data_IF_767355951467
#
_entry.id   IF_767355951467
#
_cell.length_a   1.000
_cell.length_b   1.000
_cell.length_c   1.000
_cell.angle_alpha   90.00
_cell.angle_beta   90.00
_cell.angle_gamma   90.00
#
_symmetry.space_group_name_H-M   'P 1'
#
loop_
_entity.id
_entity.type
_entity.pdbx_description
1 polymer ?
#
# COMPACT_ATOMS: atom_id res chain seq x y z
N UNK A 1 -22.15 -5.87 0.63
CA UNK A 1 -21.97 -5.19 -0.08
C UNK A 1 -20.65 -4.11 0.12
N UNK A 2 -19.86 -3.96 -0.99
CA UNK A 2 -18.51 -2.68 -0.21
C UNK A 2 -19.08 -1.92 -1.17
N UNK A 3 -18.19 -0.78 -0.44
CA UNK A 3 -18.74 0.73 -0.34
C UNK A 3 -17.06 1.63 -0.55
N UNK A 4 -16.77 2.44 -1.37
CA UNK A 4 -16.34 3.37 -0.91
C UNK A 4 -16.31 4.41 -0.07
N UNK A 5 -15.54 4.36 1.02
CA UNK A 5 -16.15 5.12 2.52
C UNK A 5 -14.83 5.99 2.80
N UNK A 6 -13.93 5.90 1.84
CA UNK A 6 -12.57 7.13 2.38
C UNK A 6 -12.75 8.66 1.86
N UNK A 7 -14.76 9.01 1.34
CA UNK A 7 -15.16 10.10 1.06
C UNK A 7 -14.35 10.60 -0.30
N UNK A 8 -14.33 10.16 -1.20
CA UNK A 8 -13.46 10.64 -2.37
C UNK A 8 -14.44 11.46 -3.26
N UNK A 9 -15.54 10.77 -3.06
CA UNK A 9 -16.64 11.79 -3.66
C UNK A 9 -16.72 13.32 -3.18
N UNK A 10 -16.72 13.32 -2.06
CA UNK A 10 -16.54 14.57 -1.21
C UNK A 10 -15.38 15.26 -1.66
N UNK A 11 -13.86 14.81 -1.75
CA UNK A 11 -12.98 15.44 -2.61
C UNK A 11 -13.48 15.74 -3.79
N UNK A 12 -14.23 15.03 -4.63
CA UNK A 12 -14.31 15.85 -5.76
C UNK A 12 -15.20 16.56 -5.88
N UNK A 13 -16.51 16.34 -5.29
CA UNK A 13 -17.11 17.80 -4.97
C UNK A 13 -16.63 19.32 -4.55
N UNK A 14 -15.48 18.74 -3.29
CA UNK A 14 -14.62 20.02 -3.14
C UNK A 14 -13.66 20.57 -3.83
N UNK A 15 -13.00 19.94 -4.77
CA UNK A 15 -12.64 20.05 -5.90
C UNK A 15 -13.51 21.06 -7.37
N UNK A 16 -15.04 20.83 -7.26
CA UNK A 16 -15.97 21.28 -8.39
C UNK A 16 -16.15 22.69 -7.64
N UNK A 17 -16.08 22.78 -6.69
CA UNK A 17 -16.29 24.02 -5.32
C UNK A 17 -15.53 24.91 -5.81
N UNK A 18 -14.41 24.50 -5.38
CA UNK A 18 -13.10 25.54 -6.06
C UNK A 18 -13.19 26.05 -7.24
N UNK A 19 -13.15 24.77 -8.05
CA UNK A 19 -13.38 25.53 -9.44
C UNK A 19 -14.20 26.93 -9.79
N UNK A 20 -15.59 26.67 -8.95
CA UNK A 20 -16.41 27.88 -9.17
C UNK A 20 -16.20 29.01 -8.39
N UNK A 21 -15.81 28.79 -7.20
CA UNK A 21 -14.88 29.71 -6.66
C UNK A 21 -13.86 30.79 -7.50
N UNK A 22 -12.37 30.29 -7.77
CA UNK A 22 -11.74 30.18 -8.85
C UNK A 22 -12.57 30.90 -9.77
N UNK A 23 -13.48 30.61 -10.59
CA UNK A 23 -14.20 31.29 -11.81
C UNK A 23 -14.50 32.64 -11.49
N UNK A 24 -15.55 33.14 -10.33
CA UNK A 24 -15.90 33.88 -9.92
C UNK A 24 -14.87 34.96 -9.46
N UNK A 25 -13.33 34.69 -9.84
CA UNK A 25 -12.58 36.15 -8.85
C UNK A 25 -11.27 35.67 -10.07
N UNK A 26 -11.67 35.30 -11.28
CA UNK A 26 -10.32 34.52 -11.76
C UNK A 26 -9.56 35.71 -12.81
N UNK A 27 -9.93 37.37 -12.95
CA UNK A 27 -9.61 38.52 -13.24
C UNK A 27 -8.81 38.86 -12.37
N UNK A 28 -9.08 38.77 -10.61
CA UNK A 28 -7.86 39.04 -9.81
C UNK A 28 -6.43 38.04 -9.15
N UNK A 29 -6.78 36.74 -10.21
CA UNK A 29 -5.32 35.70 -10.08
C UNK A 29 -4.76 35.96 -11.13
N UNK A 30 -3.29 35.81 -10.43
CA UNK A 30 -2.07 35.59 -11.01
C UNK A 30 -1.70 34.49 -10.90
N UNK A 31 -1.63 34.24 -12.08
CA UNK A 31 -1.15 32.90 -12.59
C UNK A 31 -2.01 32.12 -12.72
N UNK A 32 -1.45 30.40 -12.81
CA UNK A 32 -2.35 29.39 -13.38
C UNK A 32 -2.80 28.63 -12.32
N UNK A 33 -4.13 27.96 -11.83
CA UNK A 33 -4.69 27.19 -11.17
C UNK A 33 -4.93 25.53 -12.08
N UNK A 34 -3.89 24.91 -11.64
CA UNK A 34 -4.94 23.65 -12.57
C UNK A 34 -5.17 22.31 -11.44
N UNK A 35 -6.52 21.96 -11.38
CA UNK A 35 -7.11 21.20 -10.95
C UNK A 35 -6.74 19.26 -11.11
N UNK A 36 -6.56 18.49 -10.66
CA UNK A 36 -5.90 17.47 -10.67
C UNK A 36 -6.85 16.29 -10.37
N UNK A 37 -8.02 15.59 -10.89
CA UNK A 37 -8.78 14.23 -9.97
C UNK A 37 -7.74 13.20 -9.87
N UNK A 38 -7.61 12.79 -9.12
CA UNK A 38 -6.58 11.60 -9.02
C UNK A 38 -7.53 10.31 -9.07
N UNK A 39 -7.01 9.55 -10.15
CA UNK A 39 -8.15 8.26 -9.69
C UNK A 39 -6.97 7.44 -8.79
N UNK A 40 -7.63 6.11 -8.40
CA UNK A 40 -6.42 4.98 -8.11
C UNK A 40 -6.08 5.26 -6.34
N UNK A 41 -6.53 5.89 -5.62
CA UNK A 41 -5.40 6.42 -4.42
C UNK A 41 -5.67 4.65 -3.31
N UNK A 42 -6.86 4.95 -3.43
CA UNK A 42 -6.61 3.59 -2.56
C UNK A 42 -5.47 2.42 -2.72
N UNK A 43 -5.05 2.36 -4.06
CA UNK A 43 -3.87 1.19 -4.36
C UNK A 43 -2.51 2.00 -5.04
N UNK A 44 -3.02 3.42 -4.32
CA UNK A 44 -1.19 4.44 -4.61
C UNK A 44 -0.98 4.09 -5.74
N UNK A 45 -1.86 4.09 -6.73
CA UNK A 45 -1.76 3.71 -8.67
C UNK A 45 -1.41 4.71 -9.17
N UNK A 46 -2.26 5.93 -8.77
CA UNK A 46 -2.75 6.99 -9.23
C UNK A 46 -1.45 7.95 -9.66
N UNK A 47 -0.74 8.11 -8.62
CA UNK A 47 -0.40 10.01 -8.18
C UNK A 47 1.12 9.49 -9.22
N UNK A 48 1.52 8.45 -9.28
CA UNK A 48 3.28 8.00 -10.75
C UNK A 48 2.78 8.32 -11.43
N UNK A 49 1.39 7.85 -12.60
CA UNK A 49 1.35 7.93 -14.10
C UNK A 49 0.75 9.27 -14.14
N UNK A 50 0.64 10.06 -13.46
CA UNK A 50 0.27 11.85 -13.34
C UNK A 50 1.37 12.30 -13.39
N UNK A 51 2.53 12.12 -12.15
CA UNK A 51 4.02 12.70 -12.61
C UNK A 51 4.02 12.13 -13.27
N UNK A 52 4.55 10.87 -14.26
CA UNK A 52 5.57 10.33 -15.23
C UNK A 52 5.40 10.83 -16.49
N UNK A 53 3.38 11.49 -16.78
CA UNK A 53 3.62 12.30 -18.08
C UNK A 53 3.57 13.63 -17.94
N UNK A 54 4.64 14.27 -17.00
CA UNK A 54 4.78 15.43 -16.52
C UNK A 54 3.38 16.82 -16.68
N UNK A 55 2.51 16.09 -15.79
CA UNK A 55 1.41 16.88 -15.37
C UNK A 55 1.24 17.79 -14.31
N UNK A 56 2.97 17.64 -13.32
CA UNK A 56 3.26 18.67 -12.38
C UNK A 56 4.47 19.77 -12.70
N UNK A 57 4.89 19.17 -14.08
CA UNK A 57 5.97 19.90 -14.39
C UNK A 57 6.11 21.09 -14.21
N UNK A 58 5.09 21.90 -14.68
CA UNK A 58 4.90 23.56 -14.59
C UNK A 58 3.80 24.00 -13.03
N UNK A 59 4.09 22.63 -12.08
CA UNK A 59 3.73 23.57 -10.97
C UNK A 59 4.36 23.87 -9.66
N UNK A 60 4.35 25.17 -9.69
CA UNK A 60 5.21 25.62 -8.15
C UNK A 60 4.76 25.14 -6.74
N UNK A 61 3.41 25.49 -6.64
CA UNK A 61 2.65 24.83 -5.38
C UNK A 61 1.75 24.15 -5.56
N UNK A 62 1.90 22.67 -5.10
CA UNK A 62 0.77 21.72 -4.66
C UNK A 62 -0.07 21.55 -3.34
N UNK A 63 -1.25 21.47 -3.60
CA UNK A 63 -2.35 21.78 -2.35
C UNK A 63 -2.88 20.46 -2.48
N UNK A 64 -2.88 19.17 -1.28
CA UNK A 64 -4.12 18.32 -1.27
C UNK A 64 -5.23 18.77 -0.47
N UNK A 65 -6.61 17.86 -0.59
CA UNK A 65 -6.98 18.11 0.61
C UNK A 65 -7.66 16.85 0.97
N UNK A 66 -8.34 16.30 2.09
CA UNK A 66 -8.90 15.07 2.43
C UNK A 66 -9.70 15.18 3.38
N UNK A 67 -10.74 14.94 3.71
CA UNK A 67 -11.77 14.99 4.70
C UNK A 67 -11.61 13.77 5.41
N UNK A 68 -11.10 14.05 7.09
CA UNK A 68 -11.03 13.04 8.12
C UNK A 68 -11.97 12.92 8.94
N UNK A 69 -12.23 11.57 8.93
CA UNK A 69 -13.28 11.14 9.83
C UNK A 69 -12.96 10.81 11.10
N UNK A 70 -11.83 11.30 11.40
CA UNK A 70 -11.77 11.46 13.29
C UNK A 70 -12.30 12.40 13.99
N UNK A 71 -12.37 12.28 15.09
CA UNK A 71 -13.20 12.78 16.09
C UNK A 71 -12.39 14.13 16.04
N UNK A 72 -12.48 14.90 15.21
CA UNK A 72 -11.85 16.46 15.44
C UNK A 72 -12.66 17.36 16.52
N UNK A 73 -12.43 18.97 16.83
CA UNK A 73 -13.62 19.61 17.16
C UNK A 73 -15.17 20.05 16.06
N UNK A 74 -15.82 20.66 16.27
CA UNK A 74 -16.99 20.61 15.36
C UNK A 74 -16.68 20.20 13.76
N UNK A 75 -18.24 20.04 13.02
CA UNK A 75 -18.37 20.37 11.72
C UNK A 75 -17.82 21.60 11.31
N UNK A 76 -16.58 21.10 9.93
CA UNK A 76 -16.52 22.21 9.53
C UNK A 76 -14.96 22.51 9.68
N UNK A 77 -14.23 21.90 10.44
CA UNK A 77 -12.86 22.27 10.97
C UNK A 77 -11.90 22.15 9.51
N UNK A 78 -10.72 23.31 9.43
CA UNK A 78 -9.87 22.74 8.71
C UNK A 78 -8.77 22.59 9.40
N UNK A 79 -8.52 21.76 9.12
CA UNK A 79 -6.76 21.40 9.74
C UNK A 79 -5.66 21.86 8.58
N UNK A 80 -4.88 22.47 8.55
CA UNK A 80 -4.00 22.88 7.56
C UNK A 80 -2.61 22.06 7.65
N UNK A 81 -2.36 21.56 6.99
CA UNK A 81 -0.92 20.58 6.63
C UNK A 81 -1.55 18.91 7.36
N UNK A 82 -0.43 18.29 6.93
CA UNK A 82 -0.27 16.82 7.34
C UNK A 82 0.82 16.41 7.72
N UNK A 83 1.08 15.83 9.08
CA UNK A 83 1.70 15.34 9.88
C UNK A 83 2.04 13.63 10.02
N UNK A 84 3.36 13.26 9.84
CA UNK A 84 3.61 12.00 10.28
C UNK A 84 2.57 10.63 9.40
N UNK A 85 2.48 11.02 8.05
CA UNK A 85 2.05 10.12 7.06
C UNK A 85 3.25 9.22 7.06
N UNK A 86 2.63 7.76 6.91
CA UNK A 86 3.40 6.60 7.05
C UNK A 86 4.07 6.77 5.45
N UNK A 87 5.15 6.14 5.14
CA UNK A 87 5.39 5.54 4.35
C UNK A 87 5.28 3.92 3.97
N UNK A 88 4.39 3.67 3.34
CA UNK A 88 4.24 1.99 3.19
C UNK A 88 4.55 1.59 1.68
N UNK A 89 4.78 -0.15 1.57
CA UNK A 89 4.80 -0.38 0.77
C UNK A 89 3.90 -2.33 0.64
N UNK A 90 3.34 -2.59 -0.37
CA UNK A 90 2.21 -3.59 -0.42
C UNK A 90 2.78 -4.13 -1.40
N UNK A 91 2.47 -5.78 -1.25
CA UNK A 91 2.59 -6.96 -2.36
C UNK A 91 1.64 -7.76 -2.09
N UNK A 92 1.23 -8.73 -2.99
CA UNK A 92 0.66 -9.65 -3.54
C UNK A 92 1.72 -10.32 -3.52
N UNK A 93 1.92 -11.44 -2.37
CA UNK A 93 3.09 -12.79 -2.86
C UNK A 93 2.70 -14.00 -2.84
N UNK A 94 3.13 -14.46 -4.11
CA UNK A 94 2.74 -16.01 -4.58
C UNK A 94 3.97 -17.10 -4.30
N UNK A 95 3.62 -17.83 -3.67
CA UNK A 95 4.37 -19.47 -3.01
C UNK A 95 3.87 -20.52 -4.26
N UNK A 96 4.74 -20.42 -4.92
CA UNK A 96 4.79 -21.88 -5.95
C UNK A 96 5.52 -23.13 -5.77
N UNK A 97 4.94 -24.30 -5.11
CA UNK A 97 5.23 -25.34 -4.86
C UNK A 97 4.71 -26.31 -5.68
N UNK A 98 4.54 -27.31 -5.66
CA UNK A 98 4.51 -28.73 -6.26
C UNK A 98 3.45 -29.97 -5.48
N UNK A 99 2.68 -30.24 -6.38
CA UNK A 99 1.45 -30.90 -5.64
C UNK A 99 1.51 -32.00 -5.52
N UNK A 100 1.17 -33.32 -4.83
CA UNK A 100 1.32 -34.41 -4.13
C UNK A 100 0.28 -35.23 -3.49
N UNK A 101 0.43 -36.16 -2.99
CA UNK A 101 -0.67 -37.02 -2.53
C UNK A 101 -0.01 -37.44 -1.40
N UNK A 102 -0.57 -36.48 0.22
CA UNK A 102 -0.05 -36.42 1.12
C UNK A 102 0.09 -37.81 2.38
N UNK A 103 -0.65 -38.57 1.79
CA UNK A 103 -0.84 -39.98 2.22
C UNK A 103 -0.04 -40.98 1.40
N UNK A 104 0.08 -40.68 -0.09
CA UNK A 104 1.08 -41.63 -0.96
C UNK A 104 2.27 -41.60 -1.49
N UNK A 105 2.54 -40.64 -1.72
CA UNK A 105 3.74 -40.01 -2.20
C UNK A 105 4.46 -38.56 -1.89
N UNK A 106 4.53 -38.15 -0.28
CA UNK A 106 4.90 -36.96 0.23
C UNK A 106 5.96 -36.17 -0.14
N UNK A 107 6.80 -37.19 -0.45
CA UNK A 107 8.43 -36.89 -0.52
C UNK A 107 8.21 -36.62 -2.39
N UNK A 108 7.41 -36.43 -2.95
CA UNK A 108 7.41 -35.52 -4.73
C UNK A 108 6.47 -34.11 -3.96
N UNK A 109 6.14 -33.83 -2.83
CA UNK A 109 5.44 -32.54 -2.77
C UNK A 109 6.48 -31.46 -2.35
N UNK A 110 6.14 -30.31 -2.74
CA UNK A 110 6.42 -29.08 -1.78
C UNK A 110 5.62 -28.17 -1.91
N UNK A 111 4.78 -27.66 -0.08
CA UNK A 111 3.93 -27.38 0.01
C UNK A 111 3.86 -25.86 0.13
N UNK A 112 3.60 -25.42 -0.60
CA UNK A 112 3.24 -23.73 -0.81
C UNK A 112 2.69 -22.92 0.96
N UNK A 113 1.91 -23.63 1.05
CA UNK A 113 1.27 -23.38 2.30
C UNK A 113 2.23 -23.34 3.40
N UNK A 114 3.02 -24.52 3.88
CA UNK A 114 4.21 -24.21 4.21
C UNK A 114 5.19 -23.53 4.10
N UNK A 115 5.62 -22.76 3.29
CA UNK A 115 6.11 -21.68 2.62
C UNK A 115 5.72 -20.45 3.26
N UNK A 116 4.14 -19.98 3.05
CA UNK A 116 3.66 -18.81 3.54
C UNK A 116 3.58 -18.73 4.69
N UNK A 117 3.05 -19.67 5.14
CA UNK A 117 3.18 -20.04 7.12
C UNK A 117 4.35 -19.38 7.78
N UNK A 118 5.43 -20.16 7.12
CA UNK A 118 7.13 -19.68 7.52
C UNK A 118 7.18 -18.24 7.41
N UNK A 119 6.46 -17.65 6.44
CA UNK A 119 6.44 -16.03 6.02
C UNK A 119 5.97 -15.01 6.91
N UNK A 120 4.67 -15.58 7.46
CA UNK A 120 3.60 -14.95 8.64
C UNK A 120 4.70 -14.81 9.56
N UNK A 121 4.69 -16.22 10.09
CA UNK A 121 5.55 -16.04 11.48
C UNK A 121 6.73 -15.25 11.14
N UNK A 122 8.26 -15.24 10.35
CA UNK A 122 8.96 -14.61 10.05
C UNK A 122 8.95 -13.05 9.83
N UNK A 123 7.88 -12.90 9.04
CA UNK A 123 7.34 -11.32 9.01
C UNK A 123 7.18 -10.72 9.95
N UNK A 124 6.00 -11.40 11.06
CA UNK A 124 6.07 -10.75 12.11
C UNK A 124 7.14 -10.86 13.39
N UNK A 125 8.14 -10.83 13.52
CA UNK A 125 9.05 -11.54 13.87
C UNK A 125 10.51 -10.30 13.53
N UNK A 126 9.99 -9.32 12.44
CA UNK A 126 11.05 -8.30 11.79
C UNK A 126 11.14 -7.96 12.92
N UNK A 127 12.63 -7.19 13.98
CA UNK A 127 12.95 -6.16 14.65
C UNK A 127 12.29 -4.89 14.30
N UNK A 128 11.58 -4.22 15.11
CA UNK A 128 11.28 -2.88 14.94
C UNK A 128 12.35 -1.58 15.16
N UNK A 129 12.26 -0.83 13.91
CA UNK A 129 13.39 -0.08 14.03
C UNK A 129 13.43 1.07 15.31
N UNK A 130 14.55 1.60 15.80
CA UNK A 130 14.78 1.97 16.69
C UNK A 130 14.56 3.82 16.31
N UNK A 131 14.64 4.03 15.35
CA UNK A 131 14.63 5.32 14.67
C UNK A 131 12.90 5.96 14.69
N UNK A 132 11.80 5.01 14.83
CA UNK A 132 10.90 6.01 14.50
C UNK A 132 9.75 4.43 14.44
N UNK A 133 8.69 4.63 14.18
CA UNK A 133 7.00 3.74 13.90
C UNK A 133 7.32 2.60 12.75
N UNK A 134 7.45 1.36 12.80
CA UNK A 134 7.51 0.61 11.98
C UNK A 134 6.45 -0.37 12.24
N UNK A 135 5.98 -1.04 10.82
CA UNK A 135 4.59 -1.41 11.10
C UNK A 135 5.16 -3.02 9.81
N UNK A 136 4.08 -4.00 10.03
CA UNK A 136 3.96 -5.11 8.70
C UNK A 136 3.11 -5.48 10.02
N UNK A 137 2.13 -6.40 8.32
CA UNK A 137 0.90 -7.07 8.02
C UNK A 137 0.59 -7.98 7.29
N UNK A 138 -0.02 -9.33 7.52
CA UNK A 138 -0.29 -10.33 6.26
C UNK A 138 -1.57 -10.46 6.50
N UNK A 139 -2.16 -9.33 6.09
CA UNK A 139 -3.72 -9.15 6.00
C UNK A 139 -4.94 -10.08 5.29
N UNK A 140 -4.15 -10.72 4.03
CA UNK A 140 -5.09 -12.28 3.74
C UNK A 140 -3.83 -13.09 3.04
N UNK A 141 -4.66 -14.85 3.14
CA UNK A 141 -3.63 -15.71 3.09
C UNK A 141 -4.42 -16.42 2.41
N UNK A 142 -4.28 -17.13 1.25
CA UNK A 142 -4.99 -18.06 0.78
C UNK A 142 -4.33 -19.43 -0.02
N UNK A 143 -4.62 -20.85 0.26
CA UNK A 143 -4.51 -21.81 -0.20
C UNK A 143 -4.54 -22.97 -0.69
N UNK A 144 -3.93 -23.48 -1.37
CA UNK A 144 -4.85 -25.33 -0.91
C UNK A 144 -5.55 -25.67 -1.39
N UNK A 145 -6.20 -27.22 -2.18
CA UNK A 145 -7.48 -27.29 -2.91
C UNK A 145 -8.17 -28.47 -1.43
N UNK A 146 -7.26 -29.26 -1.09
CA UNK A 146 -8.16 -30.73 -0.19
C UNK A 146 -6.68 -31.14 0.91
N UNK A 147 -7.65 -32.04 2.11
CA UNK A 147 -6.54 -32.08 3.19
C UNK A 147 -5.75 -33.11 3.12
N UNK A 148 -5.88 -33.74 1.55
CA UNK A 148 -5.10 -35.00 1.15
C UNK A 148 -3.95 -34.41 0.06
N UNK A 149 -4.16 -33.39 -0.53
CA UNK A 149 -3.53 -32.89 -1.39
C UNK A 149 -2.18 -31.78 -0.90
N UNK A 150 -0.95 -32.36 -0.83
CA UNK A 150 0.53 -31.19 -0.96
C UNK A 150 -0.48 -29.53 -1.62
N UNK A 151 -0.24 -28.29 -0.99
CA UNK A 151 -0.57 -27.83 -2.59
C UNK A 151 0.64 -27.36 -2.93
N UNK A 152 0.32 -26.78 -4.17
CA UNK A 152 0.84 -26.16 -4.73
C UNK A 152 1.34 -24.56 -5.04
N UNK A 153 -0.10 -24.03 -4.65
CA UNK A 153 -0.18 -22.66 -4.67
C UNK A 153 -0.66 -22.09 -3.43
N UNK A 154 -0.03 -20.72 -3.20
CA UNK A 154 -0.32 -20.38 -2.08
C UNK A 154 0.09 -18.50 -2.15
N UNK A 155 -0.86 -17.92 -1.25
CA UNK A 155 -1.26 -16.38 -2.03
C UNK A 155 -0.84 -15.45 -0.47
N UNK A 156 -0.55 -14.42 -0.41
CA UNK A 156 -0.47 -13.70 0.84
C UNK A 156 -0.87 -12.36 0.26
N UNK A 157 -1.11 -11.37 0.90
CA UNK A 157 -1.50 -9.96 0.29
C UNK A 157 -0.58 -9.07 1.94
N UNK A 158 0.30 -8.52 1.86
CA UNK A 158 1.25 -7.71 2.80
C UNK A 158 1.91 -6.92 2.60
N UNK A 159 1.68 -6.14 3.72
CA UNK A 159 1.97 -4.57 4.02
C UNK A 159 3.16 -4.48 5.05
N UNK A 160 4.04 -3.14 4.52
CA UNK A 160 4.76 -2.77 5.25
C UNK A 160 4.61 -1.22 5.68
N UNK A 161 5.02 -0.58 6.67
CA UNK A 161 4.93 1.13 6.94
C UNK A 161 6.17 1.13 7.76
N UNK A 162 7.06 2.62 7.23
CA UNK A 162 7.53 3.35 8.22
C UNK A 162 7.24 4.52 8.38
N UNK A 163 7.60 4.88 9.97
CA UNK A 163 7.43 6.77 9.56
C UNK A 163 8.22 7.54 9.12
N UNK A 164 9.50 6.95 8.39
CA UNK A 164 10.31 7.84 7.55
C UNK A 164 10.48 6.58 5.94
N UNK A 165 10.76 7.48 5.24
CA UNK A 165 10.72 6.29 3.78
C UNK A 165 12.13 5.42 4.23
N UNK A 166 13.12 6.17 4.80
CA UNK A 166 13.88 5.01 4.94
C UNK A 166 13.88 4.03 6.08
N UNK A 167 13.23 4.08 7.20
CA UNK A 167 12.38 3.23 7.76
C UNK A 167 11.52 2.14 7.35
N UNK A 168 11.10 2.40 6.31
CA UNK A 168 10.02 2.01 5.40
C UNK A 168 10.86 1.08 4.58
N UNK A 169 11.86 1.71 3.77
CA UNK A 169 12.79 1.01 2.92
C UNK A 169 13.57 -0.58 3.69
N UNK A 170 13.94 -0.25 5.13
CA UNK A 170 14.56 -1.37 6.08
C UNK A 170 13.82 -2.28 6.07
N UNK A 171 12.12 -2.31 6.20
CA UNK A 171 10.86 -2.69 6.69
C UNK A 171 10.50 -4.06 5.34
N UNK A 172 11.10 -2.98 4.16
CA UNK A 172 10.82 -3.67 2.99
C UNK A 172 11.87 -4.53 2.69
N UNK A 173 13.22 -4.31 2.71
CA UNK A 173 13.89 -5.46 2.49
C UNK A 173 13.90 -6.73 3.41
N UNK A 174 13.57 -6.45 5.12
CA UNK A 174 13.63 -7.43 5.52
C UNK A 174 12.37 -8.00 5.06
N UNK A 175 11.56 -8.28 4.95
CA UNK A 175 10.10 -8.39 4.11
C UNK A 175 10.07 -9.09 3.11
N UNK A 176 11.35 -8.86 2.37
CA UNK A 176 11.17 -9.40 0.98
C UNK A 176 12.66 -10.36 1.06
N UNK A 177 13.40 -10.01 2.18
CA UNK A 177 14.05 -11.59 2.24
C UNK A 177 13.80 -12.59 3.19
N UNK A 178 12.58 -12.06 3.76
CA UNK A 178 12.33 -13.18 4.50
C UNK A 178 10.83 -14.36 3.30
N UNK A 179 10.12 -13.79 2.66
CA UNK A 179 9.98 -14.32 1.56
C UNK A 179 10.31 -15.04 0.69
N UNK A 180 11.80 -14.96 0.57
CA UNK A 180 12.44 -15.94 -0.32
C UNK A 180 13.04 -16.67 0.58
N UNK A 181 13.22 -16.47 1.65
CA UNK A 181 14.14 -17.47 2.83
C UNK A 181 12.90 -18.52 2.59
N UNK A 182 12.10 -18.19 3.20
CA UNK A 182 10.87 -19.14 3.38
C UNK A 182 10.24 -19.63 2.16
N UNK A 183 10.86 -19.51 0.98
CA UNK A 183 10.34 -20.48 0.06
C UNK A 183 11.77 -20.89 -0.75
N UNK A 184 12.64 -20.92 -0.22
CA UNK A 184 13.43 -21.71 -0.46
C UNK A 184 13.79 -22.82 0.74
N UNK A 185 13.30 -22.23 2.25
CA UNK A 185 13.20 -23.60 2.81
C UNK A 185 12.38 -24.60 2.51
N UNK A 186 11.58 -24.20 1.92
CA UNK A 186 10.35 -26.03 1.07
C UNK A 186 10.90 -26.17 -0.24
N UNK A 187 11.94 -25.09 -1.03
CA UNK A 187 12.00 -25.71 -2.42
C UNK A 187 10.81 -25.17 -3.38
N UNK A 188 10.15 -24.01 -3.05
CA UNK A 188 8.93 -23.14 -3.90
C UNK A 188 9.64 -22.10 -4.85
N UNK A 189 9.51 -22.09 -5.61
CA UNK A 189 9.16 -20.58 -6.26
C UNK A 189 8.37 -19.56 -5.79
N UNK A 190 8.95 -18.46 -5.60
CA UNK A 190 8.41 -17.06 -4.95
C UNK A 190 8.15 -15.98 -6.57
N UNK A 191 7.30 -15.48 -6.45
CA UNK A 191 7.04 -13.94 -7.15
C UNK A 191 5.77 -13.36 -6.38
N UNK A 192 6.96 -11.83 -6.30
CA UNK A 192 6.37 -11.00 -5.47
C UNK A 192 5.86 -9.55 -6.46
N UNK A 193 4.32 -9.21 -6.36
CA UNK A 193 4.30 -8.17 -7.26
C UNK A 193 4.00 -6.92 -6.46
N UNK A 194 4.45 -5.68 -6.88
CA UNK A 194 4.23 -4.86 -6.27
C UNK A 194 2.70 -4.06 -6.01
N UNK A 195 2.20 -3.72 -5.11
CA UNK A 195 0.42 -3.16 -5.32
C UNK A 195 0.57 -1.85 -5.05
N UNK A 196 1.26 -0.92 -4.79
CA UNK A 196 1.48 0.02 -4.38
C UNK A 196 2.29 0.93 -3.43
N UNK A 197 2.68 1.60 -3.37
CA UNK A 197 3.80 2.35 -2.37
C UNK A 197 3.72 3.97 -2.02
N UNK A 198 4.19 4.53 -1.37
CA UNK A 198 4.28 5.67 -1.07
C UNK A 198 5.29 6.23 -0.19
N UNK A 199 6.00 7.24 -0.01
CA UNK A 199 7.04 7.81 0.57
C UNK A 199 6.23 8.56 1.55
N UNK A 200 6.99 8.66 2.69
CA UNK A 200 6.54 9.57 3.92
C UNK A 200 6.61 10.91 3.84
N UNK A 201 5.52 11.73 3.98
CA UNK A 201 5.06 13.36 3.61
C UNK A 201 4.66 13.58 5.33
N UNK A 202 5.25 15.34 4.77
CA UNK A 202 4.96 16.13 5.91
C UNK A 202 4.69 17.68 4.85
N UNK A 203 3.96 18.22 4.90
CA UNK A 203 3.54 19.86 4.47
C UNK A 203 4.42 20.85 5.00
N UNK A 204 4.89 21.24 4.27
CA UNK A 204 5.39 22.54 4.22
C UNK A 204 4.86 22.93 5.28
N UNK A 205 5.97 24.22 5.87
CA UNK A 205 5.13 25.36 6.59
C UNK A 205 4.31 26.73 5.61
#
# INVERSE_FOLDING_TARGET
GMMHACGHDAHAVIGLGVAEVLMKIKDSLHGTVKLIFQPGEEGAKGARPIVAHGHLDDVDYFVGTHIAPTKGPDDGDVTPGTWGSLATSKYDVYFYGQSAHAGGFPENGRSAIVAAANAVVNLTAIPRHSGGISRVNVGVIRGGTGRDVIPDQCMMQIEVRGETTEINSYMDEQAKRICHAAADMVGCRLEMVPEGSSESQHSDE
#
